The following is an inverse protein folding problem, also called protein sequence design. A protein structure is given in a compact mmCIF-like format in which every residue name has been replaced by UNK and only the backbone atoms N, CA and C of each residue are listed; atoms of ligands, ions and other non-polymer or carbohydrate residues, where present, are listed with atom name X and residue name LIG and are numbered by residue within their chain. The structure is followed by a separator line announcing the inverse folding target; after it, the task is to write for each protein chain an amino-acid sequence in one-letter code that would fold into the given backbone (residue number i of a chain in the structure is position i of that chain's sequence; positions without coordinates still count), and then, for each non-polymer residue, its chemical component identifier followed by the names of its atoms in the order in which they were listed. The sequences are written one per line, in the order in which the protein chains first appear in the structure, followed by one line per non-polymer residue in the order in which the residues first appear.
data_IF_839969837499
#
_entry.id   IF_839969837499
#
_cell.length_a   1.000
_cell.length_b   1.000
_cell.length_c   1.000
_cell.angle_alpha   90.00
_cell.angle_beta   90.00
_cell.angle_gamma   90.00
#
_symmetry.space_group_name_H-M   'P 1'
#
loop_
_entity.id
_entity.type
_entity.pdbx_description
1 polymer ?
#
# COMPACT_ATOMS: atom_id res chain seq x y z
N UNK A 1 -36.44 -3.40 4.48
CA UNK A 1 -36.56 -2.10 3.75
C UNK A 1 -37.37 -0.97 3.78
N UNK A 2 -36.92 -0.09 4.41
CA UNK A 2 -37.82 1.02 3.99
C UNK A 2 -38.30 2.10 3.48
N UNK A 3 -39.19 2.44 2.57
CA UNK A 3 -39.18 3.15 1.07
C UNK A 3 -39.30 4.80 1.95
N UNK A 4 -38.48 5.82 1.47
CA UNK A 4 -38.62 7.11 1.98
C UNK A 4 -38.99 7.76 0.50
N UNK A 5 -39.66 8.46 0.87
CA UNK A 5 -40.10 10.24 -0.56
C UNK A 5 -39.23 11.07 -0.36
N UNK A 6 -38.84 11.03 -1.59
CA UNK A 6 -37.85 12.72 -2.13
C UNK A 6 -38.90 14.09 -1.98
N UNK A 7 -38.16 15.31 -1.62
CA UNK A 7 -39.22 16.15 -1.05
C UNK A 7 -38.38 16.51 -1.66
N UNK A 8 -39.16 17.86 -2.40
CA UNK A 8 -38.56 18.97 -3.12
C UNK A 8 -38.33 20.04 -2.14
N UNK A 9 -36.98 20.77 -1.52
CA UNK A 9 -37.03 22.40 -1.35
C UNK A 9 -36.18 22.78 -1.49
N UNK A 10 -37.13 24.03 -1.95
CA UNK A 10 -36.62 25.23 -2.65
C UNK A 10 -36.37 25.00 -4.56
N UNK A 11 -35.34 25.65 -5.09
CA UNK A 11 -35.73 25.28 -6.67
C UNK A 11 -34.62 24.35 -7.04
N UNK A 12 -33.64 23.72 -6.11
CA UNK A 12 -32.44 23.20 -6.69
C UNK A 12 -31.58 21.78 -5.89
N UNK A 13 -33.13 22.05 -4.71
CA UNK A 13 -32.06 20.67 -3.53
C UNK A 13 -33.33 19.60 -3.24
N UNK A 14 -33.28 18.59 -2.64
CA UNK A 14 -34.33 17.55 -2.37
C UNK A 14 -33.69 17.24 -0.67
N UNK A 15 -34.83 16.78 -0.08
CA UNK A 15 -34.77 16.13 1.49
C UNK A 15 -35.43 14.78 1.21
N UNK A 16 -34.59 13.94 2.53
CA UNK A 16 -35.07 12.52 2.56
C UNK A 16 -35.18 12.66 3.81
N UNK A 17 -36.12 11.96 4.52
CA UNK A 17 -35.93 11.43 6.07
C UNK A 17 -35.25 10.55 6.38
N UNK A 18 -34.14 10.79 7.45
CA UNK A 18 -33.20 9.27 8.17
C UNK A 18 -33.99 8.48 9.18
N UNK A 19 -33.86 7.57 9.16
CA UNK A 19 -34.20 6.56 10.08
C UNK A 19 -34.01 6.77 11.24
N UNK A 20 -35.14 7.16 12.31
CA UNK A 20 -35.12 7.84 13.58
C UNK A 20 -34.34 6.73 14.38
N UNK A 21 -33.87 5.30 14.13
CA UNK A 21 -33.30 4.41 15.52
C UNK A 21 -32.09 4.87 14.81
N UNK A 22 -31.37 4.85 13.25
CA UNK A 22 -30.07 5.11 13.33
C UNK A 22 -29.74 6.34 13.75
N UNK A 23 -30.35 7.89 13.34
CA UNK A 23 -30.16 9.17 14.43
C UNK A 23 -29.93 9.09 15.86
N UNK A 24 -30.58 8.17 16.14
CA UNK A 24 -30.37 7.50 17.77
C UNK A 24 -29.35 6.86 18.02
N UNK A 25 -28.82 5.76 17.47
CA UNK A 25 -27.55 5.23 17.44
C UNK A 25 -26.60 5.82 16.76
N UNK A 26 -26.73 6.88 16.52
CA UNK A 26 -25.15 7.68 15.77
C UNK A 26 -24.95 8.36 16.80
N UNK A 27 -26.38 8.88 17.84
CA UNK A 27 -25.90 10.12 18.66
C UNK A 27 -26.55 11.20 18.38
N UNK A 28 -26.86 11.22 17.25
CA UNK A 28 -27.35 12.84 16.42
C UNK A 28 -28.18 13.44 16.64
N UNK A 29 -28.22 15.04 17.00
CA UNK A 29 -29.05 15.32 17.48
C UNK A 29 -29.40 17.22 16.24
N UNK A 30 -30.53 17.31 16.24
CA UNK A 30 -30.73 19.06 15.88
C UNK A 30 -29.78 19.36 15.51
N UNK A 31 -29.16 19.76 14.03
CA UNK A 31 -28.23 20.83 14.07
C UNK A 31 -26.66 20.24 13.87
N UNK A 32 -26.64 18.90 14.08
CA UNK A 32 -25.73 18.20 14.00
C UNK A 32 -25.11 17.77 12.32
N UNK A 33 -23.86 18.04 11.74
CA UNK A 33 -23.56 17.87 10.32
C UNK A 33 -23.51 16.51 10.18
N UNK A 34 -23.90 16.54 8.49
CA UNK A 34 -23.79 15.26 8.21
C UNK A 34 -22.99 15.23 6.61
N UNK A 35 -22.22 13.99 6.63
CA UNK A 35 -21.49 14.07 5.53
C UNK A 35 -22.33 12.73 4.64
N UNK A 36 -22.40 13.96 3.39
CA UNK A 36 -22.98 13.13 2.12
C UNK A 36 -21.77 12.75 1.25
N UNK A 37 -21.89 11.42 0.88
CA UNK A 37 -20.91 11.10 -0.31
C UNK A 37 -22.07 10.18 -1.56
N UNK A 38 -21.49 10.86 -2.70
CA UNK A 38 -21.81 10.46 -4.24
C UNK A 38 -21.59 8.71 -4.47
N UNK A 39 -22.07 7.54 -4.65
CA UNK A 39 -21.34 6.65 -5.55
C UNK A 39 -22.69 5.95 -6.43
N UNK A 40 -21.81 6.09 -7.39
CA UNK A 40 -23.00 5.89 -8.95
C UNK A 40 -24.28 5.91 -8.65
N UNK A 41 -24.78 5.03 -8.49
CA UNK A 41 -26.70 5.44 -8.04
C UNK A 41 -26.80 5.15 -6.83
N UNK A 42 -26.08 5.19 -5.92
CA UNK A 42 -26.28 5.28 -4.51
C UNK A 42 -25.75 7.09 -3.57
N UNK A 43 -26.70 7.00 -2.90
CA UNK A 43 -25.97 8.25 -1.68
C UNK A 43 -25.57 7.69 -0.34
N UNK A 44 -24.85 7.94 0.08
CA UNK A 44 -24.05 7.20 1.51
C UNK A 44 -23.72 8.79 2.32
N UNK A 45 -24.63 8.41 3.66
CA UNK A 45 -24.75 9.32 4.87
C UNK A 45 -23.91 8.96 5.62
N UNK A 46 -23.19 9.55 6.75
CA UNK A 46 -22.28 9.26 7.44
C UNK A 46 -22.49 10.30 8.38
N UNK A 47 -22.64 9.89 9.82
CA UNK A 47 -22.23 11.21 10.81
C UNK A 47 -21.24 11.03 11.31
N UNK A 48 -20.04 10.96 10.98
CA UNK A 48 -18.81 11.42 10.94
C UNK A 48 -18.25 11.46 9.64
N UNK A 49 -17.30 12.34 9.49
CA UNK A 49 -16.15 12.92 8.84
C UNK A 49 -15.67 11.45 8.17
N UNK A 50 -16.04 10.87 6.94
CA UNK A 50 -14.97 9.79 6.27
C UNK A 50 -13.87 10.36 5.68
N UNK A 51 -14.59 11.53 5.08
CA UNK A 51 -12.94 12.08 4.04
C UNK A 51 -11.82 12.39 4.50
N UNK A 52 -12.17 12.89 6.09
CA UNK A 52 -10.78 12.66 6.87
C UNK A 52 -10.92 11.21 7.56
N UNK A 53 -10.59 10.12 6.23
CA UNK A 53 -9.55 8.86 6.83
C UNK A 53 -8.53 9.33 8.22
N UNK A 54 -9.46 8.78 9.12
CA UNK A 54 -8.46 8.51 10.67
C UNK A 54 -7.36 7.85 10.14
N UNK A 55 -6.61 8.60 9.55
CA UNK A 55 -5.13 7.69 9.66
C UNK A 55 -4.78 6.58 10.58
N UNK A 56 -4.82 5.55 9.90
CA UNK A 56 -4.43 4.34 10.25
C UNK A 56 -3.35 4.36 11.09
N UNK A 57 -2.88 4.13 12.19
CA UNK A 57 -1.23 4.44 12.50
C UNK A 57 -1.47 2.54 13.08
N UNK A 58 -0.17 2.15 12.99
CA UNK A 58 0.28 0.51 13.25
C UNK A 58 1.62 0.77 14.29
N UNK A 59 1.65 0.40 15.72
CA UNK A 59 2.22 0.33 17.10
C UNK A 59 3.43 -1.02 16.74
N UNK A 60 4.29 -1.12 16.09
CA UNK A 60 5.34 -2.51 16.32
C UNK A 60 6.75 -2.19 17.37
N UNK A 61 6.42 -2.96 18.73
CA UNK A 61 6.45 -3.44 20.06
C UNK A 61 8.06 -4.37 19.35
N UNK A 62 9.47 -3.61 19.26
CA UNK A 62 9.96 -4.46 19.26
C UNK A 62 10.92 -5.53 20.26
N UNK A 63 10.22 -5.07 21.11
CA UNK A 63 10.85 -6.31 22.49
C UNK A 63 10.77 -7.62 22.45
N UNK A 64 11.66 -8.54 22.35
CA UNK A 64 12.39 -9.45 22.27
C UNK A 64 12.43 -10.52 20.86
N UNK A 65 12.00 -8.91 19.50
CA UNK A 65 11.94 -9.65 18.20
C UNK A 65 12.71 -10.22 17.49
N UNK A 66 13.23 -11.25 16.05
CA UNK A 66 14.40 -10.75 15.62
C UNK A 66 13.77 -9.76 14.37
N UNK A 67 14.66 -9.56 14.10
CA UNK A 67 15.11 -8.93 12.70
C UNK A 67 13.78 -9.01 11.43
N UNK A 68 13.88 -10.65 11.40
CA UNK A 68 13.05 -10.97 10.09
C UNK A 68 11.64 -11.02 10.51
N UNK A 69 11.61 -10.75 11.65
CA UNK A 69 9.80 -11.03 12.67
C UNK A 69 9.35 -9.51 12.46
N UNK A 70 10.51 -8.47 12.67
CA UNK A 70 10.21 -6.98 12.74
C UNK A 70 10.01 -6.16 11.37
N UNK A 71 11.20 -7.11 10.00
CA UNK A 71 10.71 -6.98 8.68
C UNK A 71 9.54 -7.30 8.39
N UNK A 72 9.07 -8.37 9.23
CA UNK A 72 7.83 -9.29 8.26
C UNK A 72 6.56 -8.40 8.98
N UNK A 73 6.25 -7.62 9.96
CA UNK A 73 5.57 -7.17 10.60
C UNK A 73 5.75 -5.76 10.14
N UNK A 74 5.93 -4.91 9.87
CA UNK A 74 6.76 -3.56 9.21
C UNK A 74 6.36 -3.72 7.99
N UNK A 75 6.75 -4.77 7.07
CA UNK A 75 5.83 -5.15 5.54
C UNK A 75 4.49 -5.19 5.77
N UNK A 76 3.98 -6.35 6.73
CA UNK A 76 2.43 -6.40 6.44
C UNK A 76 1.59 -5.05 7.01
N UNK A 77 2.13 -4.15 7.86
CA UNK A 77 1.74 -2.91 8.29
C UNK A 77 1.47 -2.22 6.85
N UNK A 78 2.81 -2.32 6.26
CA UNK A 78 2.34 -1.57 5.19
C UNK A 78 1.43 -1.99 3.84
N UNK A 79 1.64 -3.32 3.99
CA UNK A 79 0.69 -3.82 2.88
C UNK A 79 -0.94 -3.59 2.91
N UNK A 80 -1.41 -3.28 4.63
CA UNK A 80 -2.34 -3.14 5.09
C UNK A 80 -3.04 -1.97 5.20
N UNK A 81 -2.28 -1.02 3.99
CA UNK A 81 -2.23 0.28 4.29
C UNK A 81 -2.50 1.02 5.83
N UNK A 82 -1.89 1.04 6.19
CA UNK A 82 -1.63 1.81 7.63
C UNK A 82 -0.98 3.21 6.86
N UNK A 83 -0.81 4.05 7.50
CA UNK A 83 -0.59 5.82 7.06
C UNK A 83 0.62 5.90 7.63
N UNK A 84 0.87 5.47 9.49
CA UNK A 84 1.30 5.29 10.39
C UNK A 84 2.11 4.08 10.74
N UNK A 85 3.52 3.74 10.76
CA UNK A 85 4.11 2.83 11.49
C UNK A 85 4.79 3.38 12.27
N UNK A 86 4.80 2.84 13.68
CA UNK A 86 6.22 3.54 14.57
C UNK A 86 6.66 2.12 15.34
N UNK A 87 7.56 2.04 15.34
CA UNK A 87 8.84 0.93 16.48
C UNK A 87 9.35 1.28 17.29
N UNK A 88 8.96 0.68 17.90
CA UNK A 88 8.90 1.29 19.62
C UNK A 88 9.83 -0.19 20.24
N UNK A 89 11.22 0.39 21.10
CA UNK A 89 11.83 -0.48 22.21
C UNK A 89 12.01 0.18 23.20
N UNK A 90 12.25 -0.42 24.75
CA UNK A 90 12.74 -0.07 25.69
C UNK A 90 14.16 -0.91 26.22
N UNK A 91 15.22 -0.16 27.02
CA UNK A 91 15.34 1.29 26.77
C UNK A 91 15.89 2.00 25.81
N UNK A 92 16.24 1.28 24.67
CA UNK A 92 16.99 1.55 22.93
C UNK A 92 16.34 0.57 22.20
N UNK A 93 15.82 0.82 20.73
CA UNK A 93 15.91 0.51 20.01
C UNK A 93 16.53 0.19 19.20
N UNK A 94 16.87 -1.50 19.23
CA UNK A 94 18.21 -2.18 18.60
C UNK A 94 17.60 -2.14 17.51
N UNK A 95 19.23 -2.31 16.68
CA UNK A 95 19.34 -2.65 15.15
C UNK A 95 18.45 -1.23 14.67
N UNK A 96 18.19 -0.32 15.30
CA UNK A 96 17.81 1.02 14.60
C UNK A 96 18.03 1.23 13.39
N UNK A 97 19.23 1.05 12.70
CA UNK A 97 19.81 1.20 11.30
C UNK A 97 19.01 0.04 10.34
N UNK A 98 18.95 -0.90 10.56
CA UNK A 98 18.00 -2.14 9.99
C UNK A 98 16.46 -2.01 9.78
N UNK A 99 16.07 -1.48 11.03
CA UNK A 99 14.87 -1.45 10.51
C UNK A 99 14.21 0.42 9.84
N UNK A 100 15.59 1.46 9.92
CA UNK A 100 15.73 2.22 9.43
C UNK A 100 15.52 1.79 7.54
N UNK A 101 16.56 0.95 7.20
CA UNK A 101 16.88 0.45 6.15
C UNK A 101 15.53 -0.43 5.05
N UNK A 102 15.08 -1.31 5.98
CA UNK A 102 13.38 -1.81 5.99
C UNK A 102 12.44 -0.64 5.63
N UNK A 103 12.64 0.04 6.72
CA UNK A 103 11.47 1.39 5.88
C UNK A 103 11.52 2.25 4.82
N UNK A 104 12.76 2.18 4.60
CA UNK A 104 13.04 2.80 3.39
C UNK A 104 12.74 2.37 2.24
N UNK A 105 13.32 1.21 1.99
CA UNK A 105 12.53 -0.07 1.25
C UNK A 105 11.20 -0.27 0.76
N UNK A 106 10.39 0.79 1.63
CA UNK A 106 8.81 0.67 1.47
C UNK A 106 8.32 2.05 0.83
N UNK A 107 8.43 1.56 -0.51
CA UNK A 107 7.88 3.02 -1.63
C UNK A 107 7.03 4.26 -0.89
N UNK A 108 7.62 5.10 -1.04
CA UNK A 108 6.88 6.54 -0.07
C UNK A 108 6.41 7.05 1.52
N UNK A 109 7.35 5.49 2.14
CA UNK A 109 7.04 5.83 3.68
C UNK A 109 8.37 6.63 3.99
N UNK A 110 8.04 7.69 4.57
CA UNK A 110 8.98 8.60 5.23
C UNK A 110 9.47 8.35 7.08
N UNK A 111 10.60 8.26 7.04
CA UNK A 111 10.75 8.52 8.36
C UNK A 111 10.82 10.12 9.10
N UNK A 112 9.72 10.12 9.37
CA UNK A 112 9.22 11.86 10.58
C UNK A 112 10.30 11.85 11.69
N UNK A 113 9.89 10.76 12.47
CA UNK A 113 10.97 10.60 13.50
C UNK A 113 11.45 9.83 14.46
N UNK A 114 12.78 9.55 14.96
CA UNK A 114 13.41 8.94 15.17
C UNK A 114 14.61 9.25 16.39
N UNK A 115 14.22 8.25 17.85
CA UNK A 115 14.89 8.75 19.09
C UNK A 115 15.67 7.81 19.17
N UNK A 116 15.93 7.77 20.50
CA UNK A 116 16.52 6.60 21.37
C UNK A 116 16.08 5.02 20.89
N UNK A 117 14.46 5.36 21.48
CA UNK A 117 13.56 4.65 21.88
C UNK A 117 12.32 4.03 20.81
N UNK A 118 12.34 4.68 19.62
CA UNK A 118 11.74 4.75 18.97
C UNK A 118 11.76 5.50 17.42
N UNK A 119 10.99 4.97 16.30
CA UNK A 119 10.75 5.19 14.97
C UNK A 119 10.00 5.26 14.47
N UNK A 120 9.54 6.43 13.97
CA UNK A 120 7.75 6.53 13.02
C UNK A 120 7.46 7.51 11.63
N UNK A 121 7.34 6.08 10.98
CA UNK A 121 7.15 6.59 9.90
C UNK A 121 5.80 6.77 9.57
N UNK A 122 6.10 7.43 8.19
CA UNK A 122 4.51 8.22 7.63
C UNK A 122 4.45 7.69 6.20
N UNK A 123 3.57 7.42 5.57
CA UNK A 123 3.16 6.98 3.93
C UNK A 123 2.82 8.71 3.26
N UNK A 124 3.84 8.79 2.46
CA UNK A 124 3.10 10.55 2.29
C UNK A 124 2.55 9.68 0.36
N UNK A 125 2.41 8.60 0.23
CA UNK A 125 1.58 8.76 -1.47
C UNK A 125 0.52 8.81 -1.80
N UNK A 126 0.00 9.83 -2.58
CA UNK A 126 -1.28 9.69 -2.77
C UNK A 126 -1.53 8.58 -3.82
N UNK A 127 -2.33 7.27 -3.33
CA UNK A 127 -2.36 6.62 -4.24
C UNK A 127 -3.48 7.07 -5.47
N UNK A 128 -4.18 7.95 -5.75
CA UNK A 128 -4.86 8.78 -6.54
C UNK A 128 -4.28 9.31 -7.81
N UNK A 129 -2.85 9.75 -7.22
CA UNK A 129 -1.71 9.64 -8.49
C UNK A 129 -1.20 9.17 -9.19
N UNK A 130 -1.30 7.84 -9.05
CA UNK A 130 -0.72 6.73 -9.61
C UNK A 130 -1.24 5.70 -10.66
N UNK A 131 -0.64 5.40 -11.30
CA UNK A 131 -0.91 4.62 -12.58
C UNK A 131 -0.16 3.21 -12.46
N UNK A 132 -1.51 2.41 -12.24
CA UNK A 132 -1.04 0.51 -11.88
C UNK A 132 -0.58 0.08 -12.89
N UNK A 133 -0.89 0.86 -14.28
CA UNK A 133 -0.13 0.46 -15.97
C UNK A 133 0.99 0.75 -15.93
N UNK A 134 1.48 2.06 -14.72
CA UNK A 134 3.02 2.71 -14.83
C UNK A 134 3.81 2.11 -14.17
N UNK A 135 3.23 1.49 -13.01
CA UNK A 135 4.32 0.80 -12.16
C UNK A 135 4.06 -0.85 -12.70
N UNK A 136 3.15 -1.51 -13.35
CA UNK A 136 3.94 -2.76 -14.20
C UNK A 136 4.82 -2.62 -15.04
N UNK A 137 4.78 -1.61 -16.24
CA UNK A 137 5.21 -1.10 -17.19
C UNK A 137 6.98 -1.21 -16.78
N UNK A 138 7.15 -0.07 -15.59
CA UNK A 138 8.54 -0.30 -14.53
C UNK A 138 8.84 -1.30 -14.25
N UNK A 139 8.09 -2.65 -13.90
CA UNK A 139 8.34 -3.71 -12.64
C UNK A 139 9.06 -4.35 -14.07
N UNK A 140 8.25 -4.39 -15.18
CA UNK A 140 8.15 -5.32 -16.31
C UNK A 140 9.59 -5.09 -16.88
N UNK A 141 10.30 -3.67 -17.74
CA UNK A 141 11.12 -3.46 -17.66
C UNK A 141 12.47 -3.39 -17.10
N UNK A 142 12.29 -3.79 -15.61
CA UNK A 142 13.78 -3.53 -14.61
C UNK A 142 13.42 -5.13 -14.76
N UNK A 143 12.74 -6.06 -14.72
CA UNK A 143 12.81 -7.13 -14.59
C UNK A 143 13.72 -7.89 -16.01
N UNK A 144 13.23 -7.46 -17.57
CA UNK A 144 13.37 -7.68 -18.40
C UNK A 144 15.07 -7.26 -18.18
N UNK A 145 15.35 -6.30 -17.98
CA UNK A 145 16.85 -5.95 -17.68
C UNK A 145 17.74 -7.01 -16.91
N UNK A 146 17.05 -7.47 -15.96
CA UNK A 146 18.17 -8.62 -15.05
C UNK A 146 17.95 -10.02 -15.97
N UNK A 147 17.25 -9.78 -16.92
CA UNK A 147 17.25 -11.04 -17.61
C UNK A 147 18.43 -11.37 -18.98
N UNK A 148 18.36 -10.41 -19.28
CA UNK A 148 19.34 -9.75 -20.64
C UNK A 148 20.96 -10.04 -19.91
N UNK A 149 20.86 -9.42 -18.36
CA UNK A 149 22.16 -9.37 -18.20
C UNK A 149 22.66 -10.79 -17.60
N UNK A 150 22.14 -11.74 -17.39
CA UNK A 150 21.77 -13.05 -16.94
C UNK A 150 22.21 -13.60 -18.51
N UNK A 151 21.32 -13.91 -18.88
CA UNK A 151 21.15 -14.20 -20.64
C UNK A 151 22.78 -14.16 -21.26
N UNK A 152 23.11 -12.79 -21.33
CA UNK A 152 24.50 -12.11 -21.95
C UNK A 152 25.74 -12.70 -21.14
N UNK A 153 25.71 -12.94 -19.48
CA UNK A 153 26.96 -13.51 -18.82
C UNK A 153 26.72 -14.99 -18.95
N UNK A 154 25.74 -15.44 -19.06
CA UNK A 154 26.05 -17.28 -18.94
C UNK A 154 25.89 -17.31 -20.85
N UNK A 155 26.02 -16.37 -22.35
CA UNK A 155 26.31 -16.90 -22.99
C UNK A 155 28.09 -16.25 -23.05
N UNK A 156 28.35 -15.59 -22.46
CA UNK A 156 29.76 -14.92 -22.96
C UNK A 156 30.57 -16.03 -21.71
N UNK A 157 30.34 -16.76 -20.69
CA UNK A 157 30.65 -17.39 -19.87
C UNK A 157 31.23 -16.61 -18.75
N UNK A 158 31.14 -15.53 -18.50
CA UNK A 158 31.32 -14.29 -17.33
C UNK A 158 30.35 -14.36 -16.35
N UNK A 159 31.20 -14.11 -15.13
CA UNK A 159 30.51 -13.83 -14.02
C UNK A 159 28.87 -12.58 -14.34
N UNK A 160 28.48 -12.78 -13.36
CA UNK A 160 26.70 -11.98 -13.70
C UNK A 160 27.37 -10.65 -13.11
N UNK A 161 26.81 -9.46 -13.54
CA UNK A 161 27.20 -8.45 -12.72
C UNK A 161 26.11 -7.77 -11.70
N UNK A 162 26.44 -9.13 -10.40
CA UNK A 162 25.83 -9.54 -9.38
C UNK A 162 25.16 -8.25 -8.94
N UNK A 163 25.94 -7.07 -8.13
CA UNK A 163 25.84 -5.96 -7.65
C UNK A 163 24.80 -5.44 -7.98
N UNK A 164 24.84 -5.28 -9.79
CA UNK A 164 23.98 -4.23 -10.16
C UNK A 164 22.68 -5.18 -10.38
N UNK A 165 22.72 -6.13 -10.45
CA UNK A 165 21.00 -7.35 -10.46
C UNK A 165 20.72 -7.30 -9.17
N UNK A 166 21.57 -6.93 -7.74
CA UNK A 166 20.92 -7.21 -6.39
C UNK A 166 20.27 -5.45 -5.97
N UNK A 167 21.25 -4.49 -6.58
CA UNK A 167 20.44 -2.87 -6.84
C UNK A 167 18.84 -3.11 -7.57
N UNK A 168 18.98 -3.46 -8.33
CA UNK A 168 17.67 -3.60 -9.45
C UNK A 168 16.52 -4.38 -8.89
N UNK A 169 16.85 -5.60 -8.30
CA UNK A 169 15.99 -6.57 -7.29
C UNK A 169 15.53 -5.21 -6.23
N UNK A 170 16.11 -4.81 -5.65
CA UNK A 170 15.46 -3.44 -4.48
C UNK A 170 15.01 -2.88 -5.11
N UNK A 171 14.93 -1.98 -6.30
CA UNK A 171 14.14 -1.53 -7.31
C UNK A 171 12.86 -2.49 -7.43
N UNK A 172 12.37 -3.50 -7.73
CA UNK A 172 11.78 -4.02 -8.07
C UNK A 172 11.06 -4.47 -6.69
N UNK A 173 11.60 -4.93 -5.81
CA UNK A 173 10.71 -5.04 -4.70
C UNK A 173 10.42 -4.32 -4.06
N UNK A 174 10.42 -2.74 -4.30
CA UNK A 174 10.21 -1.31 -3.55
C UNK A 174 8.81 -1.67 -4.89
N UNK A 175 8.94 -1.49 -6.26
CA UNK A 175 8.03 -1.46 -6.82
C UNK A 175 6.57 -2.48 -6.48
N UNK A 176 7.03 -3.62 -6.61
CA UNK A 176 5.82 -4.75 -6.12
C UNK A 176 5.11 -4.47 -4.58
N UNK A 177 5.92 -3.64 -3.77
CA UNK A 177 5.18 -3.39 -2.39
C UNK A 177 4.21 -2.34 -2.53
N UNK A 178 4.41 -1.50 -3.42
CA UNK A 178 4.15 -0.09 -3.53
C UNK A 178 2.74 -0.79 -4.27
N UNK A 179 2.79 -1.63 -5.47
CA UNK A 179 1.76 -2.00 -6.47
C UNK A 179 0.88 -2.91 -5.49
N UNK A 180 1.22 -3.87 -4.72
CA UNK A 180 0.27 -4.64 -3.75
C UNK A 180 -0.33 -3.54 -3.01
N UNK A 181 -0.22 -2.71 -2.48
CA UNK A 181 -0.60 -1.58 -1.81
C UNK A 181 -1.87 -0.93 -2.17
N UNK A 182 -1.36 -0.67 -3.56
CA UNK A 182 -2.42 0.19 -4.40
C UNK A 182 -3.45 -0.68 -4.76
N UNK A 183 -3.02 -1.70 -4.83
CA UNK A 183 -4.28 -3.12 -5.79
C UNK A 183 -5.21 -3.41 -4.45
N UNK A 184 -4.22 -3.65 -3.25
CA UNK A 184 -5.33 -3.81 -2.01
C UNK A 184 -6.18 -2.38 -1.60
N UNK A 185 -5.38 -1.61 -1.83
CA UNK A 185 -6.99 0.12 -1.47
C UNK A 185 -7.46 -0.25 -2.20
N UNK A 186 -7.49 -0.30 -3.70
CA UNK A 186 -8.58 -0.59 -4.68
C UNK A 186 -9.57 -1.77 -4.56
N UNK A 187 -8.72 -2.57 -4.17
CA UNK A 187 -9.60 -4.22 -3.87
C UNK A 187 -10.81 -3.26 -2.36
N UNK A 188 -10.51 -3.00 -1.51
CA UNK A 188 -10.65 -2.70 -0.31
C UNK A 188 -11.88 -1.21 -0.77
N UNK A 189 -11.36 -0.49 -1.37
CA UNK A 189 -12.08 1.13 -1.04
C UNK A 189 -12.83 1.24 -2.41
N UNK A 190 -13.80 1.26 -3.37
CA UNK A 190 -14.43 1.43 -3.79
C UNK A 190 -14.27 2.96 -4.88
N UNK A 191 -14.00 3.83 -3.74
CA UNK A 191 -13.85 5.91 -4.54
C UNK A 191 -12.43 5.44 -4.75
N UNK A 192 -11.89 4.77 -4.49
CA UNK A 192 -10.14 4.60 -4.77
C UNK A 192 -9.98 3.69 -6.45
N UNK A 193 -10.56 2.76 -6.20
CA UNK A 193 -10.71 2.10 -7.80
C UNK A 193 -11.49 2.39 -8.55
N UNK A 194 -12.81 3.54 -8.17
CA UNK A 194 -13.23 4.16 -9.23
C UNK A 194 -11.93 4.99 -9.70
N UNK A 195 -11.13 5.99 -8.67
CA UNK A 195 -10.33 6.88 -9.38
C UNK A 195 -9.61 6.10 -10.07
N UNK A 196 -8.83 5.27 -9.79
CA UNK A 196 -8.09 4.18 -10.81
C UNK A 196 -8.47 3.79 -11.77
N UNK A 197 -10.08 3.94 -12.44
CA UNK A 197 -10.17 3.59 -13.36
C UNK A 197 -10.39 2.08 -13.34
N UNK A 198 -10.58 1.39 -12.78
CA UNK A 198 -10.83 -0.37 -12.33
C UNK A 198 -11.86 -0.92 -11.82
N UNK A 199 -12.38 -1.69 -12.40
CA UNK A 199 -13.42 -2.95 -12.06
C UNK A 199 -12.56 -3.55 -11.03
N UNK A 200 -13.33 -4.03 -10.23
CA UNK A 200 -12.39 -5.67 -9.23
C UNK A 200 -11.98 -6.46 -9.98
N UNK A 201 -11.98 -6.87 -11.32
CA UNK A 201 -11.61 -8.00 -11.72
C UNK A 201 -10.90 -7.72 -12.54
N UNK A 202 -10.28 -6.36 -13.05
CA UNK A 202 -9.46 -6.16 -13.06
C UNK A 202 -7.86 -5.59 -12.26
N UNK A 203 -8.38 -4.96 -11.24
CA UNK A 203 -7.83 -4.81 -9.68
C UNK A 203 -7.14 -6.23 -9.42
N UNK A 204 -7.94 -7.58 -9.35
CA UNK A 204 -7.14 -8.51 -9.24
C UNK A 204 -6.78 -8.88 -9.99
N UNK A 205 -6.93 -8.88 -11.43
CA UNK A 205 -6.17 -9.39 -13.10
C UNK A 205 -4.17 -8.78 -12.83
N UNK A 206 -4.70 -7.18 -12.21
CA UNK A 206 -2.89 -6.95 -11.72
C UNK A 206 -2.29 -6.58 -10.75
N UNK A 207 -3.26 -7.37 -9.40
CA UNK A 207 -2.55 -8.17 -8.24
C UNK A 207 -1.58 -9.58 -8.50
N UNK A 208 -2.72 -10.53 -9.77
CA UNK A 208 -1.88 -11.91 -9.62
C UNK A 208 -0.80 -11.47 -10.86
N UNK A 209 -0.65 -10.74 -12.04
CA UNK A 209 0.38 -10.04 -12.72
C UNK A 209 1.46 -10.01 -11.67
N UNK A 210 1.84 -8.87 -10.76
CA UNK A 210 2.67 -8.42 -9.96
C UNK A 210 3.07 -9.90 -9.22
N UNK A 211 2.10 -10.66 -8.29
CA UNK A 211 2.52 -11.44 -8.10
C UNK A 211 3.58 -12.40 -8.92
N UNK A 212 2.94 -12.88 -10.49
CA UNK A 212 3.87 -13.60 -10.84
C UNK A 212 5.42 -13.09 -11.48
N UNK A 213 5.33 -11.41 -11.55
CA UNK A 213 6.54 -10.50 -12.24
C UNK A 213 7.53 -10.78 -10.55
N UNK A 214 7.29 -10.81 -9.26
CA UNK A 214 7.81 -10.65 -7.94
C UNK A 214 8.56 -12.22 -8.12
N UNK A 215 7.48 -13.15 -8.24
CA UNK A 215 8.11 -14.85 -8.50
C UNK A 215 9.63 -14.71 -9.93
N UNK A 216 9.10 -13.80 -10.63
CA UNK A 216 10.41 -14.20 -11.86
C UNK A 216 11.53 -13.83 -11.37
N UNK A 217 11.38 -12.42 -10.63
CA UNK A 217 12.93 -11.45 -9.85
C UNK A 217 12.90 -12.20 -9.12
N UNK A 218 12.39 -13.12 -8.45
CA UNK A 218 13.16 -14.18 -7.71
C UNK A 218 13.74 -15.17 -8.04
N UNK A 219 13.32 -15.85 -8.88
CA UNK A 219 14.18 -16.72 -9.87
C UNK A 219 15.53 -16.51 -10.51
N UNK A 220 15.26 -14.76 -10.90
CA UNK A 220 16.37 -14.54 -11.58
C UNK A 220 17.18 -14.07 -10.84
N UNK A 221 17.11 -13.42 -9.41
CA UNK A 221 18.15 -13.41 -8.42
C UNK A 221 18.73 -14.25 -7.89
N UNK A 222 18.45 -16.00 -7.93
CA UNK A 222 18.74 -17.35 -7.69
C UNK A 222 19.88 -17.60 -8.57
N UNK A 223 19.42 -17.37 -9.73
CA UNK A 223 20.75 -17.42 -10.97
C UNK A 223 21.95 -16.72 -10.87
N UNK A 224 21.25 -15.76 -10.73
CA UNK A 224 22.57 -14.65 -10.36
C UNK A 224 23.24 -15.21 -9.32
N UNK A 225 22.73 -15.58 -8.23
CA UNK A 225 23.68 -15.78 -6.82
C UNK A 225 24.45 -17.40 -7.46
N UNK A 226 23.97 -18.33 -7.88
CA UNK A 226 24.41 -19.47 -8.45
C UNK A 226 25.32 -19.65 -9.15
N UNK A 227 25.24 -18.43 -10.69
CA UNK A 227 26.63 -18.49 -11.59
C UNK A 227 27.40 -17.40 -10.44
N UNK A 228 27.34 -16.55 -10.10
CA UNK A 228 28.58 -15.97 -9.20
C UNK A 228 29.14 -16.97 -8.14
N UNK A 229 29.26 -18.14 -8.03
CA UNK A 229 29.32 -19.05 -6.95
C UNK A 229 30.25 -20.33 -7.96
N UNK A 230 30.04 -19.75 -9.05
CA UNK A 230 29.99 -21.05 -10.48
C UNK A 230 31.65 -20.86 -10.90
N UNK A 231 31.46 -19.18 -11.18
CA UNK A 231 32.52 -18.30 -11.85
C UNK A 231 33.48 -18.32 -10.79
#
# INVERSE_FOLDING_TARGET
MEVRKLIKFGKSSYVVSLPSKWVRAAGLKKGDDLFVSERDREIIISAKDSSRERRREYAVNAEGKSLRELETEIVSAYLNNYDVIRVFEKPSLRNSEKIRSIMRNLAGLEILEQTKTKMVAKDLVDIRELSVEALLRRLDVITRSVFDDLVSSVSAREAPPYHSIKHRDQDVNRLVFLSFRVLRRALSDPAVRSHLGLSVLEAHKYYMIVLRIEKIGDFAKRIAKNLQRCS
#
